data_IF_751558434014
#
_entry.id   IF_751558434014
#
_cell.length_a   1.000
_cell.length_b   1.000
_cell.length_c   1.000
_cell.angle_alpha   90.00
_cell.angle_beta   90.00
_cell.angle_gamma   90.00
#
_symmetry.space_group_name_H-M   'P 1'
#
loop_
_entity.id
_entity.type
_entity.pdbx_description
1 polymer ?
#
# COMPACT_ATOMS: atom_id res chain seq x y z
N UNK A 1 -6.60 -11.27 -8.16
CA UNK A 1 -4.87 -10.77 -7.59
C UNK A 1 -4.68 -9.41 -7.63
N UNK A 2 -4.54 -8.30 -7.52
CA UNK A 2 -4.55 -6.78 -7.53
C UNK A 2 -2.63 -6.61 -7.36
N UNK A 3 -2.35 -7.13 -6.61
CA UNK A 3 -0.65 -6.96 -5.97
C UNK A 3 0.16 -8.35 -6.18
N UNK A 4 0.77 -8.30 -6.38
CA UNK A 4 1.99 -9.15 -6.79
C UNK A 4 3.39 -8.80 -6.18
N UNK A 5 3.66 -9.64 -5.82
CA UNK A 5 5.12 -9.40 -5.33
C UNK A 5 6.03 -9.28 -6.47
N UNK A 6 6.54 -7.66 -6.07
CA UNK A 6 7.81 -7.26 -6.92
C UNK A 6 7.14 -6.05 -7.68
N UNK A 7 6.32 -6.21 -7.63
CA UNK A 7 5.33 -4.62 -8.28
C UNK A 7 5.52 -3.20 -7.29
N UNK A 8 6.19 -2.34 -7.81
CA UNK A 8 6.33 -1.20 -7.38
C UNK A 8 4.87 -0.15 -7.00
N UNK A 9 4.81 -0.09 -5.87
CA UNK A 9 3.49 0.72 -5.23
C UNK A 9 3.79 2.12 -4.96
N UNK A 10 2.94 3.45 -5.13
CA UNK A 10 3.44 4.60 -4.73
C UNK A 10 2.69 4.92 -3.32
N UNK A 11 3.44 4.96 -2.67
CA UNK A 11 2.94 5.74 -0.91
C UNK A 11 2.33 6.83 -1.39
N UNK A 12 1.18 7.47 -0.81
CA UNK A 12 0.65 8.49 -1.17
C UNK A 12 0.44 9.03 0.63
N UNK A 13 -0.19 8.18 1.17
CA UNK A 13 -0.43 8.84 2.53
C UNK A 13 0.43 7.77 3.84
N UNK A 14 0.02 7.96 4.99
CA UNK A 14 0.30 6.93 5.85
C UNK A 14 -0.77 7.03 7.05
N UNK A 15 -1.07 6.35 7.70
CA UNK A 15 -2.76 6.66 8.77
C UNK A 15 -2.07 5.60 9.44
N UNK A 16 -2.74 5.44 10.85
CA UNK A 16 -2.29 5.02 12.23
C UNK A 16 -3.76 4.45 12.91
N UNK A 17 -4.04 3.35 12.56
CA UNK A 17 -5.42 2.38 13.48
C UNK A 17 -5.27 2.79 14.77
N UNK A 18 -6.35 2.70 15.67
CA UNK A 18 -6.76 2.34 16.96
C UNK A 18 -5.84 1.58 17.47
N UNK A 19 -5.60 0.58 17.24
CA UNK A 19 -4.49 -0.41 17.90
C UNK A 19 -2.80 -0.02 17.63
N UNK A 20 -2.65 1.20 16.90
CA UNK A 20 -1.21 1.70 16.66
C UNK A 20 -0.56 0.82 15.02
N UNK A 21 -1.68 0.41 14.38
CA UNK A 21 -1.42 -0.80 13.23
C UNK A 21 -1.23 0.19 11.61
N UNK A 22 0.01 0.39 11.50
CA UNK A 22 0.30 1.42 10.46
C UNK A 22 -0.20 0.94 9.07
N UNK A 23 -0.88 1.54 8.53
CA UNK A 23 -1.39 1.73 7.18
C UNK A 23 -0.60 2.75 6.04
N UNK A 24 -0.24 1.93 4.78
CA UNK A 24 0.14 2.69 3.87
C UNK A 24 -1.39 2.87 2.64
N UNK A 25 -1.70 4.04 2.23
CA UNK A 25 -2.52 4.83 1.20
C UNK A 25 -1.49 4.66 0.01
N UNK A 26 -1.85 3.32 -0.89
CA UNK A 26 -0.89 3.31 -1.83
C UNK A 26 -1.50 3.85 -3.33
N UNK A 27 -1.04 3.95 -3.95
CA UNK A 27 -1.01 4.48 -5.64
C UNK A 27 -1.05 3.19 -6.33
N UNK A 28 -1.66 2.42 -6.75
CA UNK A 28 -0.79 1.21 -7.86
C UNK A 28 -1.24 1.23 -9.18
N UNK A 29 -0.55 1.70 -10.13
CA UNK A 29 -0.38 1.74 -11.92
C UNK A 29 0.04 0.54 -12.43
N UNK A 30 -1.18 -0.34 -12.09
CA UNK A 30 -0.92 -1.63 -13.34
C UNK A 30 -1.87 -1.78 -14.45
N UNK A 31 -2.72 -2.24 -14.77
CA UNK A 31 -3.42 -2.30 -15.48
C UNK A 31 -4.33 -0.99 -16.02
N UNK A 32 -4.89 -0.80 -14.48
CA UNK A 32 -5.63 0.00 -14.14
C UNK A 32 -5.01 1.16 -12.88
N UNK A 33 -5.10 2.26 -12.53
CA UNK A 33 -4.89 3.06 -11.31
C UNK A 33 -5.80 2.69 -10.49
N UNK A 34 -5.38 2.38 -9.21
CA UNK A 34 -6.21 1.97 -8.21
C UNK A 34 -5.94 2.97 -7.29
N UNK A 35 -6.53 3.11 -6.01
CA UNK A 35 -5.91 3.90 -4.95
C UNK A 35 -6.06 2.67 -4.08
N UNK A 36 -5.52 2.40 -2.80
CA UNK A 36 -6.07 1.45 -1.86
C UNK A 36 -5.22 1.55 -0.60
N UNK A 37 -5.72 1.26 0.59
CA UNK A 37 -5.02 0.77 2.12
C UNK A 37 -4.39 -0.55 1.91
N UNK A 38 -3.26 -0.50 2.44
CA UNK A 38 -2.72 -1.84 2.67
C UNK A 38 -2.19 -1.63 3.90
N UNK A 39 -1.28 -2.43 4.66
CA UNK A 39 -0.97 -3.01 6.10
C UNK A 39 0.27 -2.06 5.72
N UNK A 40 1.53 -1.83 6.51
CA UNK A 40 2.40 -1.35 6.20
C UNK A 40 3.23 -2.34 6.65
N UNK A 41 2.85 -3.71 7.28
CA UNK A 41 3.73 -4.76 7.33
C UNK A 41 4.18 -5.67 6.00
N UNK A 42 2.79 -5.17 5.03
CA UNK A 42 3.26 -6.05 3.57
C UNK A 42 3.51 -5.61 2.42
N UNK A 43 4.62 -4.54 2.82
CA UNK A 43 4.96 -3.60 2.09
C UNK A 43 6.69 -3.22 2.55
N UNK A 44 7.29 -4.01 1.97
CA UNK A 44 9.30 -4.03 1.77
C UNK A 44 9.44 -2.63 1.48
N UNK A 45 9.67 -1.66 2.45
CA UNK A 45 10.47 -0.26 2.02
C UNK A 45 12.13 -0.72 2.18
N UNK A 46 12.36 -0.79 0.92
CA UNK A 46 13.80 -0.91 0.75
C UNK A 46 14.54 0.44 0.10
#
# INVERSE_FOLDING_TARGET
MYLIKGDRVKIIKTAFDADGTRWYFINYKGKKEINMWIKADSVDLN
#
